data_IF_894037711979
#
_entry.id   IF_894037711979
#
_cell.length_a   1.000
_cell.length_b   1.000
_cell.length_c   1.000
_cell.angle_alpha   90.00
_cell.angle_beta   90.00
_cell.angle_gamma   90.00
#
_symmetry.space_group_name_H-M   'P 1'
#
loop_
_entity.id
_entity.type
_entity.pdbx_description
1 polymer ?
#
# COMPACT_ATOMS: atom_id res chain seq x y z
N UNK A 1 -4.44 -17.75 8.40
CA UNK A 1 -4.67 -17.80 7.13
C UNK A 1 -3.51 -17.91 5.57
N UNK A 2 -4.56 -18.69 4.40
CA UNK A 2 -3.61 -19.35 3.64
C UNK A 2 -4.54 -19.17 2.46
N UNK A 3 -3.55 -18.13 1.09
CA UNK A 3 -3.75 -17.96 -0.18
C UNK A 3 -3.56 -19.19 -1.05
N UNK A 4 -4.05 -19.93 -1.56
CA UNK A 4 -2.84 -21.25 -2.11
C UNK A 4 -2.91 -20.05 -4.34
N UNK A 5 -1.52 -20.28 -4.54
CA UNK A 5 -1.07 -19.77 -5.50
C UNK A 5 -0.94 -20.47 -6.42
N UNK A 6 -0.96 -20.20 -7.71
CA UNK A 6 -0.57 -21.00 -8.94
C UNK A 6 0.87 -19.99 -9.70
N UNK A 7 2.51 -19.94 -9.11
CA UNK A 7 2.90 -19.15 -9.26
C UNK A 7 3.45 -19.06 -10.72
N UNK A 8 4.28 -20.37 -10.72
CA UNK A 8 4.95 -20.48 -12.57
C UNK A 8 4.64 -21.94 -12.49
N UNK A 9 4.20 -22.63 -13.92
CA UNK A 9 4.24 -24.38 -14.15
C UNK A 9 5.26 -25.31 -13.78
N UNK A 10 6.50 -24.59 -14.17
CA UNK A 10 7.95 -25.05 -13.92
C UNK A 10 8.23 -24.63 -12.65
N UNK A 11 8.98 -25.54 -11.60
CA UNK A 11 9.78 -25.02 -10.42
C UNK A 11 11.19 -24.04 -11.06
N UNK A 12 10.85 -23.00 -11.17
CA UNK A 12 12.00 -21.93 -11.38
C UNK A 12 11.57 -20.77 -10.63
N UNK A 13 12.83 -19.58 -10.70
CA UNK A 13 12.78 -18.66 -10.25
C UNK A 13 12.18 -17.64 -11.03
N UNK A 14 10.86 -16.37 -10.78
CA UNK A 14 10.25 -15.89 -11.59
C UNK A 14 10.58 -14.40 -11.43
N UNK A 15 10.92 -13.58 -12.28
CA UNK A 15 10.02 -13.76 -13.56
C UNK A 15 10.30 -12.89 -14.75
N UNK A 16 10.58 -13.74 -15.73
CA UNK A 16 11.10 -13.33 -17.30
C UNK A 16 10.04 -13.32 -18.30
N UNK A 17 10.30 -12.26 -19.20
CA UNK A 17 9.52 -12.08 -20.06
C UNK A 17 9.34 -13.15 -20.72
N UNK A 18 10.30 -14.00 -21.10
CA UNK A 18 10.69 -15.08 -22.02
C UNK A 18 10.99 -16.64 -21.39
N UNK A 19 10.37 -16.63 -20.04
CA UNK A 19 10.29 -17.71 -19.42
C UNK A 19 9.34 -18.74 -19.76
N UNK A 20 8.49 -18.42 -21.08
CA UNK A 20 8.02 -19.72 -21.42
C UNK A 20 6.83 -20.33 -20.54
N UNK A 21 6.62 -19.22 -18.97
CA UNK A 21 5.56 -19.47 -18.41
C UNK A 21 4.73 -17.89 -18.09
N UNK A 22 4.96 -17.55 -18.59
CA UNK A 22 4.51 -16.08 -18.66
C UNK A 22 2.51 -15.74 -18.88
N UNK A 23 2.24 -16.75 -20.01
CA UNK A 23 0.81 -16.21 -20.44
C UNK A 23 0.01 -17.61 -21.23
N UNK A 24 -0.88 -17.84 -21.41
CA UNK A 24 -1.38 -18.77 -21.96
C UNK A 24 -1.39 -19.36 -22.84
N UNK A 25 -0.58 -20.54 -23.14
CA UNK A 25 -0.21 -21.17 -24.55
C UNK A 25 1.47 -20.93 -24.96
N UNK A 26 2.12 -20.41 -23.43
CA UNK A 26 3.18 -20.29 -23.72
C UNK A 26 3.92 -22.28 -23.47
N UNK A 27 5.18 -22.19 -24.11
CA UNK A 27 5.81 -24.07 -23.83
C UNK A 27 5.22 -24.21 -22.65
N UNK A 28 5.55 -23.73 -21.88
CA UNK A 28 5.13 -24.67 -19.75
C UNK A 28 3.79 -23.95 -19.75
N UNK A 29 3.11 -23.11 -20.58
CA UNK A 29 1.33 -22.40 -19.42
C UNK A 29 0.38 -23.32 -20.76
N UNK A 30 0.30 -24.55 -20.55
CA UNK A 30 -1.13 -25.04 -21.19
C UNK A 30 -2.88 -24.45 -20.12
N UNK A 31 -3.54 -23.72 -20.65
CA UNK A 31 -4.97 -23.50 -19.88
C UNK A 31 -5.80 -24.63 -19.54
N UNK A 32 -5.63 -25.70 -20.49
CA UNK A 32 -6.74 -26.89 -19.73
C UNK A 32 -6.18 -27.39 -19.06
N UNK A 33 -4.58 -27.57 -18.94
CA UNK A 33 -3.93 -28.30 -17.65
C UNK A 33 -3.92 -27.43 -16.62
N UNK A 34 -3.89 -26.33 -16.77
CA UNK A 34 -4.33 -25.55 -15.56
C UNK A 34 -5.36 -25.24 -14.86
N UNK A 35 -6.49 -25.39 -15.58
CA UNK A 35 -7.67 -25.59 -15.20
C UNK A 35 -8.12 -26.59 -14.28
N UNK A 36 -7.47 -27.65 -15.19
CA UNK A 36 -7.34 -28.80 -14.17
C UNK A 36 -6.88 -28.94 -12.89
N UNK A 37 -5.94 -28.37 -12.71
CA UNK A 37 -4.53 -28.10 -11.39
C UNK A 37 -5.65 -27.24 -10.92
N UNK A 38 -5.89 -25.98 -11.05
CA UNK A 38 -6.95 -25.19 -9.73
C UNK A 38 -7.86 -26.19 -9.42
N UNK A 39 -8.36 -26.73 -10.24
CA UNK A 39 -10.11 -27.41 -9.97
C UNK A 39 -9.32 -29.12 -8.20
N UNK A 40 -8.26 -29.13 -9.12
CA UNK A 40 -8.05 -30.17 -8.19
C UNK A 40 -6.99 -29.82 -6.72
N UNK A 41 -6.48 -28.76 -6.73
CA UNK A 41 -6.22 -28.03 -5.49
C UNK A 41 -7.11 -27.15 -4.81
N UNK A 42 -8.49 -26.74 -5.59
CA UNK A 42 -9.51 -26.44 -4.73
C UNK A 42 -10.33 -27.17 -4.29
N UNK A 43 -10.15 -28.75 -5.09
CA UNK A 43 -11.05 -29.76 -3.86
C UNK A 43 -10.20 -30.69 -3.06
N UNK A 44 -8.88 -30.29 -3.02
CA UNK A 44 -8.04 -31.13 -2.15
C UNK A 44 -8.41 -30.11 -0.83
N UNK A 45 -8.30 -28.89 -1.08
CA UNK A 45 -8.14 -28.07 0.10
C UNK A 45 -10.22 -27.40 0.37
N UNK A 46 -10.74 -28.58 -0.04
CA UNK A 46 -12.31 -28.55 0.39
C UNK A 46 -12.32 -28.67 2.25
N UNK A 47 -13.32 -27.92 2.64
CA UNK A 47 -13.48 -27.80 4.00
C UNK A 47 -12.27 -28.24 4.76
N UNK A 48 -10.90 -26.93 4.52
CA UNK A 48 -10.06 -26.97 5.06
C UNK A 48 -9.81 -25.41 5.54
N UNK A 49 -10.44 -24.93 6.95
CA UNK A 49 -10.71 -23.54 7.09
C UNK A 49 -10.16 -22.30 6.63
N UNK A 50 -8.41 -22.91 7.51
CA UNK A 50 -7.45 -22.18 6.87
C UNK A 50 -7.08 -21.69 5.93
N UNK A 51 -7.62 -22.48 4.79
CA UNK A 51 -7.31 -22.12 3.30
C UNK A 51 -8.19 -21.14 2.69
N UNK A 52 -8.52 -19.65 2.82
CA UNK A 52 -9.16 -18.79 2.08
C UNK A 52 -9.30 -18.48 0.85
N UNK A 53 -8.49 -18.41 0.34
CA UNK A 53 -8.56 -18.08 -1.16
C UNK A 53 -7.71 -18.65 -1.85
N UNK A 54 -7.66 -18.87 -3.42
CA UNK A 54 -7.02 -18.87 -4.24
C UNK A 54 -6.77 -18.15 -5.23
N UNK A 55 -5.72 -17.20 -5.37
CA UNK A 55 -4.83 -16.98 -6.57
C UNK A 55 -4.26 -17.95 -7.91
N UNK A 56 -5.07 -17.62 -8.74
CA UNK A 56 -5.07 -18.62 -10.03
C UNK A 56 -4.07 -18.63 -10.51
N UNK A 57 -3.06 -17.22 -11.11
CA UNK A 57 -1.86 -17.01 -11.37
C UNK A 57 -0.77 -15.96 -11.57
N UNK A 58 0.42 -16.44 -11.00
CA UNK A 58 1.23 -15.44 -10.73
C UNK A 58 1.10 -14.92 -11.97
N UNK A 59 1.59 -12.90 -12.12
CA UNK A 59 1.94 -12.31 -12.87
C UNK A 59 1.96 -12.68 -14.16
N UNK A 60 0.71 -12.58 -14.88
CA UNK A 60 0.22 -12.78 -16.25
C UNK A 60 1.38 -11.61 -17.43
N UNK A 61 2.27 -12.18 -18.07
CA UNK A 61 3.05 -11.46 -18.83
C UNK A 61 3.34 -11.78 -19.96
N UNK A 62 4.21 -11.10 -20.69
CA UNK A 62 5.16 -11.47 -21.93
C UNK A 62 4.79 -11.23 -23.12
N UNK A 63 5.52 -11.43 -24.33
CA UNK A 63 4.91 -10.97 -25.66
C UNK A 63 3.39 -11.78 -25.91
N UNK A 64 3.21 -12.94 -25.75
CA UNK A 64 1.85 -13.09 -26.23
C UNK A 64 0.70 -12.34 -25.34
N UNK A 65 0.83 -12.04 -24.32
CA UNK A 65 -0.24 -11.36 -23.74
C UNK A 65 -1.14 -10.67 -24.38
N UNK A 66 -2.42 -10.89 -23.67
CA UNK A 66 -3.64 -10.38 -24.46
C UNK A 66 -4.87 -10.36 -23.89
N UNK A 67 -5.84 -8.88 -23.78
CA UNK A 67 -6.93 -8.89 -23.43
C UNK A 67 -7.72 -10.10 -23.88
N UNK A 68 -8.00 -10.25 -24.88
CA UNK A 68 -9.13 -11.64 -25.49
C UNK A 68 -8.75 -12.82 -24.40
N UNK A 69 -7.68 -13.42 -24.48
CA UNK A 69 -7.34 -14.55 -23.76
C UNK A 69 -7.00 -14.47 -22.04
N UNK A 70 -7.34 -13.68 -22.04
CA UNK A 70 -7.23 -13.15 -20.37
C UNK A 70 -8.83 -13.55 -19.83
N UNK A 71 -9.75 -13.04 -20.91
CA UNK A 71 -11.20 -13.02 -20.72
C UNK A 71 -11.63 -14.54 -21.46
N UNK A 72 -11.32 -15.36 -22.17
CA UNK A 72 -11.15 -16.52 -22.71
C UNK A 72 -11.08 -17.53 -21.67
N UNK A 73 -10.08 -17.53 -20.44
CA UNK A 73 -9.39 -18.14 -19.62
C UNK A 73 -9.50 -18.38 -18.25
N UNK A 74 -9.51 -16.92 -17.67
CA UNK A 74 -9.49 -16.22 -16.38
C UNK A 74 -10.68 -16.40 -15.99
N UNK A 75 -12.32 -16.21 -16.53
CA UNK A 75 -13.42 -16.62 -15.89
C UNK A 75 -12.88 -18.31 -15.81
N UNK A 76 -12.96 -19.25 -16.71
CA UNK A 76 -12.78 -20.30 -17.13
C UNK A 76 -12.47 -21.18 -15.85
N UNK A 77 -11.22 -20.90 -15.44
CA UNK A 77 -10.44 -20.83 -14.21
C UNK A 77 -11.59 -20.71 -12.88
N UNK A 78 -12.09 -19.52 -12.96
CA UNK A 78 -12.57 -19.33 -11.83
C UNK A 78 -13.63 -19.78 -11.93
N UNK A 79 -14.65 -20.19 -12.68
CA UNK A 79 -16.00 -21.32 -12.45
C UNK A 79 -15.13 -22.23 -11.76
N UNK A 80 -14.12 -22.67 -12.33
CA UNK A 80 -13.72 -24.01 -12.21
C UNK A 80 -13.34 -24.26 -10.48
N UNK A 81 -12.85 -22.94 -10.51
CA UNK A 81 -12.08 -23.08 -8.63
C UNK A 81 -13.69 -23.01 -7.87
N UNK A 82 -14.85 -22.48 -8.42
CA UNK A 82 -15.79 -21.99 -7.69
C UNK A 82 -17.07 -23.49 -7.55
N UNK A 83 -16.89 -24.16 -8.74
CA UNK A 83 -17.39 -25.46 -8.72
C UNK A 83 -16.49 -26.55 -8.17
N UNK A 84 -15.37 -26.69 -7.73
CA UNK A 84 -14.36 -27.60 -6.79
C UNK A 84 -14.61 -27.24 -5.39
N UNK A 85 -14.74 -25.78 -4.78
CA UNK A 85 -14.57 -25.02 -3.84
C UNK A 85 -15.91 -23.59 -3.36
N UNK A 86 -16.82 -23.69 -3.24
CA UNK A 86 -17.67 -22.81 -3.15
C UNK A 86 -17.06 -21.51 -2.08
N UNK A 87 -16.58 -22.41 -1.37
CA UNK A 87 -15.88 -21.44 0.31
C UNK A 87 -14.66 -20.56 -0.07
N UNK A 88 -14.16 -20.60 -0.73
CA UNK A 88 -13.18 -19.66 -1.12
C UNK A 88 -13.20 -19.11 -1.86
N UNK A 89 -12.35 -17.85 -1.44
CA UNK A 89 -12.14 -16.63 -2.45
C UNK A 89 -11.50 -17.38 -4.08
N UNK A 90 -12.04 -16.05 -4.73
CA UNK A 90 -11.14 -16.34 -6.21
C UNK A 90 -10.99 -14.77 -6.85
N UNK A 91 -9.26 -15.17 -6.62
CA UNK A 91 -8.47 -14.11 -6.78
C UNK A 91 -7.85 -13.87 -8.13
N UNK A 92 -8.48 -12.81 -8.95
CA UNK A 92 -7.83 -12.93 -10.56
C UNK A 92 -6.75 -11.66 -10.74
N UNK A 93 -5.81 -12.41 -11.16
CA UNK A 93 -4.50 -11.54 -11.22
C UNK A 93 -4.34 -10.73 -12.67
N UNK A 94 -3.93 -9.31 -12.82
CA UNK A 94 -4.09 -8.73 -13.74
C UNK A 94 -2.85 -8.88 -15.07
N UNK A 95 -2.54 -8.02 -15.60
CA UNK A 95 -1.64 -8.06 -17.42
C UNK A 95 -0.34 -7.21 -16.62
N UNK A 96 0.58 -7.43 -17.19
CA UNK A 96 1.95 -6.97 -17.28
C UNK A 96 2.54 -6.99 -15.77
N UNK A 97 2.49 -8.24 -15.29
CA UNK A 97 3.31 -8.45 -13.71
C UNK A 97 2.45 -8.19 -12.67
N UNK A 98 1.25 -8.45 -13.04
CA UNK A 98 -0.20 -7.99 -12.15
C UNK A 98 -0.02 -6.44 -11.74
N UNK A 99 0.50 -5.78 -12.68
CA UNK A 99 -0.11 -4.14 -12.32
C UNK A 99 -0.79 -3.27 -13.32
N UNK A 100 -2.02 -4.12 -14.27
CA UNK A 100 -2.54 -3.65 -14.56
C UNK A 100 -3.76 -4.46 -14.81
N UNK A 101 -4.77 -3.96 -14.19
CA UNK A 101 -6.49 -4.32 -14.62
C UNK A 101 -7.92 -3.21 -14.98
N UNK A 102 -6.41 -2.15 -15.81
CA UNK A 102 -7.49 -1.27 -16.49
C UNK A 102 -8.43 -1.73 -17.75
N UNK A 103 -8.15 -2.68 -18.22
CA UNK A 103 -8.91 -3.65 -19.23
C UNK A 103 -10.37 -3.59 -18.63
N UNK A 104 -10.55 -4.17 -17.56
CA UNK A 104 -11.73 -4.56 -16.25
C UNK A 104 -12.67 -3.13 -16.43
N UNK A 105 -12.07 -1.68 -16.19
CA UNK A 105 -13.14 -0.92 -16.22
C UNK A 105 -14.03 -0.72 -17.29
N UNK A 106 -13.38 -1.14 -18.80
CA UNK A 106 -13.94 -1.11 -19.99
C UNK A 106 -15.22 -2.30 -20.16
N UNK A 107 -15.13 -3.63 -19.62
CA UNK A 107 -15.32 -4.85 -19.78
C UNK A 107 -15.75 -5.34 -18.28
N UNK A 108 -16.43 -5.51 -17.60
CA UNK A 108 -16.49 -5.47 -16.11
C UNK A 108 -16.95 -7.87 -16.32
N UNK A 109 -15.77 -8.12 -16.01
CA UNK A 109 -15.75 -10.08 -15.53
C UNK A 109 -17.40 -10.80 -15.27
N UNK A 110 -17.57 -11.17 -16.16
CA UNK A 110 -19.06 -12.17 -15.95
C UNK A 110 -18.77 -13.51 -15.00
N UNK A 111 -19.17 -13.50 -13.99
CA UNK A 111 -19.41 -15.17 -12.99
C UNK A 111 -20.56 -15.02 -12.70
N UNK A 112 -20.29 -16.63 -12.56
CA UNK A 112 -21.69 -17.29 -11.78
C UNK A 112 -21.77 -16.84 -10.52
N UNK A 113 -20.72 -16.28 -9.54
CA UNK A 113 -20.83 -16.13 -8.35
C UNK A 113 -20.06 -14.33 -8.13
N UNK A 114 -19.97 -13.94 -7.50
CA UNK A 114 -19.29 -11.93 -7.00
C UNK A 114 -19.48 -12.09 -5.98
N UNK A 115 -19.88 -12.00 -4.56
CA UNK A 115 -19.35 -12.22 -3.59
C UNK A 115 -18.54 -12.64 -2.63
N UNK A 116 -17.21 -13.49 -3.39
CA UNK A 116 -15.99 -13.70 -2.96
C UNK A 116 -14.90 -13.85 -4.30
N UNK A 117 -15.01 -12.59 -5.32
CA UNK A 117 -14.59 -12.06 -6.39
C UNK A 117 -13.39 -11.10 -5.43
N UNK A 118 -11.96 -11.10 -5.90
CA UNK A 118 -10.93 -10.65 -5.62
C UNK A 118 -10.41 -10.12 -6.77
N UNK A 119 -9.75 -8.72 -6.98
CA UNK A 119 -8.44 -9.10 -7.58
C UNK A 119 -7.49 -8.71 -7.33
N UNK A 120 -6.09 -8.88 -8.26
CA UNK A 120 -4.63 -8.91 -6.96
C UNK A 120 -4.12 -8.18 -8.41
N UNK A 121 -3.42 -7.38 -7.54
CA UNK A 121 -1.75 -6.55 -7.87
C UNK A 121 -0.69 -6.47 -7.42
N UNK A 122 0.45 -6.64 -7.76
CA UNK A 122 1.70 -6.81 -7.82
C UNK A 122 2.14 -4.73 -7.77
N UNK A 123 3.19 -4.01 -6.55
CA UNK A 123 3.44 -2.79 -6.60
C UNK A 123 4.94 -3.01 -5.86
N UNK A 124 6.17 -2.77 -6.52
CA UNK A 124 7.56 -2.68 -6.24
C UNK A 124 8.06 -1.34 -6.58
N UNK A 125 9.07 -0.51 -6.09
CA UNK A 125 10.01 0.56 -6.40
C UNK A 125 10.32 0.50 -8.03
N UNK A 126 10.26 -0.17 -8.67
CA UNK A 126 10.71 -0.65 -10.34
C UNK A 126 9.58 -0.54 -10.81
N UNK A 127 8.20 -0.87 -10.76
CA UNK A 127 7.09 -1.09 -11.08
C UNK A 127 7.38 0.20 -12.35
N UNK A 128 7.51 1.48 -12.12
CA UNK A 128 7.33 2.46 -12.90
C UNK A 128 8.59 3.11 -13.13
N UNK A 129 10.05 2.15 -13.59
CA UNK A 129 10.88 2.55 -14.21
C UNK A 129 11.61 3.18 -12.71
N UNK A 130 12.73 4.45 -13.29
CA UNK A 130 13.40 5.44 -12.76
C UNK A 130 13.02 6.19 -12.00
N UNK A 131 11.75 6.04 -11.90
CA UNK A 131 10.24 7.60 -11.78
C UNK A 131 11.29 7.86 -9.97
N UNK A 132 11.73 7.57 -9.49
CA UNK A 132 12.24 7.85 -8.03
C UNK A 132 13.48 7.91 -8.02
N UNK A 133 14.33 7.67 -8.72
CA UNK A 133 15.84 8.08 -9.22
C UNK A 133 15.98 9.64 -9.75
N UNK A 134 14.80 9.59 -10.93
CA UNK A 134 14.54 10.78 -11.65
C UNK A 134 14.01 12.06 -11.31
N UNK A 135 12.87 12.00 -10.60
CA UNK A 135 12.13 12.76 -10.41
C UNK A 135 11.97 13.41 -8.77
N UNK A 136 11.71 14.42 -8.56
CA UNK A 136 11.36 15.10 -7.12
C UNK A 136 10.36 14.03 -6.67
N UNK A 137 10.34 13.48 -5.02
CA UNK A 137 9.97 12.94 -4.73
C UNK A 137 8.20 13.14 -4.11
N UNK A 138 7.60 14.31 -4.15
CA UNK A 138 6.19 14.81 -4.42
C UNK A 138 6.19 14.34 -5.71
N UNK A 139 6.50 14.93 -6.83
CA UNK A 139 5.85 14.70 -7.84
C UNK A 139 6.01 13.17 -8.65
N UNK A 140 7.17 12.16 -7.74
CA UNK A 140 6.91 10.56 -8.25
C UNK A 140 5.63 9.95 -7.56
N UNK A 141 5.78 10.33 -6.42
CA UNK A 141 4.53 9.59 -5.73
C UNK A 141 3.27 9.84 -6.25
N UNK A 142 2.95 11.19 -6.53
CA UNK A 142 1.52 11.66 -7.54
C UNK A 142 1.46 11.00 -8.27
N UNK A 143 2.30 10.96 -9.31
CA UNK A 143 2.41 10.33 -10.28
C UNK A 143 2.40 8.54 -10.09
N UNK A 144 2.61 8.11 -9.37
CA UNK A 144 2.88 6.89 -9.15
C UNK A 144 1.60 6.19 -8.52
N UNK A 145 0.97 6.38 -7.57
CA UNK A 145 0.06 6.59 -7.40
C UNK A 145 -1.07 6.61 -7.93
N UNK A 146 -1.50 8.00 -9.04
CA UNK A 146 -2.29 8.06 -10.36
C UNK A 146 -2.28 7.09 -11.18
N UNK A 147 -0.99 6.30 -11.53
CA UNK A 147 -1.34 5.30 -12.41
C UNK A 147 -1.51 4.08 -11.42
N UNK A 148 -1.34 3.85 -10.45
CA UNK A 148 -1.83 2.50 -9.56
C UNK A 148 -3.38 2.59 -9.22
N UNK A 149 -4.03 3.65 -9.38
CA UNK A 149 -5.10 4.29 -8.97
C UNK A 149 -5.86 4.11 -10.32
N UNK A 150 -5.41 4.86 -11.37
CA UNK A 150 -5.87 4.19 -12.88
C UNK A 150 -6.00 2.99 -13.31
N UNK A 151 -5.05 1.90 -13.00
CA UNK A 151 -4.63 0.94 -13.07
C UNK A 151 -5.47 -0.45 -12.38
N UNK A 152 -5.54 -0.39 -11.26
CA UNK A 152 -6.39 -1.15 -10.15
C UNK A 152 -7.09 -0.77 -9.41
N UNK A 153 -6.91 0.48 -8.51
CA UNK A 153 -7.20 1.17 -7.79
C UNK A 153 -8.80 1.81 -7.46
N UNK A 154 -9.70 1.80 -9.12
CA UNK A 154 -10.95 2.12 -9.30
C UNK A 154 -11.44 1.36 -9.27
N UNK A 155 -10.88 -0.36 -8.61
CA UNK A 155 -11.84 -1.48 -8.48
C UNK A 155 -12.57 -1.30 -7.25
N UNK A 156 -11.59 -0.66 -6.22
CA UNK A 156 -11.76 -0.23 -4.69
C UNK A 156 -13.38 1.08 -5.17
N UNK A 157 -13.28 1.58 -5.39
CA UNK A 157 -14.53 3.04 -6.06
C UNK A 157 -15.95 1.91 -6.22
N UNK A 158 -15.61 1.27 -6.93
CA UNK A 158 -16.61 -0.24 -7.49
C UNK A 158 -17.02 -1.08 -6.41
N UNK A 159 -16.74 -1.11 -5.56
CA UNK A 159 -16.85 -1.80 -4.41
C UNK A 159 -16.32 -3.51 -4.63
N UNK A 160 -14.96 -3.49 -5.08
CA UNK A 160 -14.47 -4.55 -5.81
C UNK A 160 -13.27 -5.13 -4.38
N UNK A 161 -13.18 -6.11 -3.74
CA UNK A 161 -11.73 -6.10 -2.89
C UNK A 161 -10.73 -6.26 -3.62
N UNK A 162 -9.35 -5.32 -3.43
CA UNK A 162 -8.03 -5.24 -4.10
C UNK A 162 -7.39 -5.64 -2.99
N UNK A 163 -6.43 -6.83 -3.73
CA UNK A 163 -5.39 -7.00 -2.71
C UNK A 163 -4.27 -6.79 -3.55
N UNK A 164 -3.11 -6.39 -2.70
CA UNK A 164 -1.78 -6.39 -3.49
C UNK A 164 -1.20 -7.08 -2.51
N UNK A 165 -1.03 -8.43 -3.44
CA UNK A 165 -0.61 -9.67 -3.07
C UNK A 165 0.92 -9.78 -3.21
N UNK A 166 1.51 -8.89 -3.90
CA UNK A 166 3.31 -8.32 -3.46
C UNK A 166 3.53 -7.31 -3.44
N UNK A 167 4.26 -6.57 -2.58
CA UNK A 167 5.48 -5.44 -2.19
C UNK A 167 6.39 -6.57 -1.54
N UNK A 168 7.86 -5.61 -1.42
CA UNK A 168 8.57 -5.29 -1.04
C UNK A 168 9.60 -4.64 -1.19
N UNK A 169 11.14 -4.20 -0.33
CA UNK A 169 12.03 -3.45 -0.31
C UNK A 169 13.29 -4.23 -0.13
N UNK A 170 14.27 -3.96 -0.17
CA UNK A 170 15.52 -4.13 0.57
C UNK A 170 15.98 -3.39 2.10
N UNK A 171 15.44 -5.10 2.58
CA UNK A 171 15.92 -4.55 3.87
C UNK A 171 17.34 -4.79 5.09
N UNK A 172 18.38 -4.57 3.69
CA UNK A 172 19.35 -3.57 3.89
C UNK A 172 19.50 -2.63 4.98
N UNK A 173 18.25 -1.63 3.86
CA UNK A 173 18.46 -0.12 4.25
C UNK A 173 19.33 0.47 3.79
N UNK A 174 19.74 0.45 2.32
CA UNK A 174 20.86 0.86 1.63
C UNK A 174 20.02 1.65 0.17
N UNK A 175 19.10 0.91 -0.12
CA UNK A 175 18.02 1.95 -0.98
C UNK A 175 17.26 3.17 -0.95
N UNK A 176 17.68 4.18 -1.32
CA UNK A 176 17.08 5.26 -1.12
C UNK A 176 15.66 5.45 -1.67
N UNK A 177 15.84 4.96 -3.00
CA UNK A 177 14.57 5.04 -4.13
C UNK A 177 13.29 4.00 -3.20
N UNK A 178 13.68 3.12 -2.86
CA UNK A 178 12.78 2.05 -2.37
C UNK A 178 12.20 2.55 -0.95
N UNK A 179 13.25 2.94 -0.10
CA UNK A 179 12.70 4.26 1.05
C UNK A 179 11.75 5.18 0.74
N UNK A 180 11.87 5.92 -0.72
CA UNK A 180 10.97 6.58 -1.12
C UNK A 180 9.66 6.33 -1.44
N UNK A 181 9.87 4.96 -2.07
CA UNK A 181 8.94 4.12 -2.44
C UNK A 181 8.02 3.97 -1.65
N UNK A 182 8.70 3.08 -0.55
CA UNK A 182 7.99 2.89 0.82
C UNK A 182 7.38 3.33 1.52
N UNK A 183 7.44 4.95 1.94
CA UNK A 183 6.89 6.15 2.37
C UNK A 183 5.78 6.44 1.89
N UNK A 184 5.69 6.11 0.30
CA UNK A 184 4.79 6.62 -0.85
C UNK A 184 3.80 5.35 -0.37
N UNK A 185 4.19 4.55 -0.44
CA UNK A 185 3.37 2.82 -0.33
C UNK A 185 2.41 2.84 1.12
N UNK A 186 2.81 3.45 1.82
CA UNK A 186 2.71 3.21 3.36
C UNK A 186 1.61 4.70 3.26
N UNK A 187 1.71 5.72 2.32
CA UNK A 187 0.76 6.44 2.32
C UNK A 187 -0.53 5.86 1.84
N UNK A 188 -0.36 5.45 0.40
CA UNK A 188 -1.39 5.08 -0.01
C UNK A 188 -2.30 3.88 0.30
N UNK A 189 -1.48 3.06 1.04
CA UNK A 189 -2.03 1.59 2.14
C UNK A 189 -3.08 2.02 2.86
N UNK A 190 -2.76 2.91 3.95
CA UNK A 190 -3.01 3.67 5.30
C UNK A 190 -4.59 4.73 4.44
N UNK A 191 -4.20 4.97 3.50
CA UNK A 191 -5.53 5.59 3.09
C UNK A 191 -6.17 4.97 2.52
N UNK A 192 -6.13 3.70 1.51
CA UNK A 192 -7.02 2.77 0.85
C UNK A 192 -7.65 1.72 1.58
N UNK A 193 -6.88 1.56 2.54
CA UNK A 193 -7.54 0.50 3.85
C UNK A 193 -7.27 -1.14 3.08
N UNK A 194 -6.32 -1.23 1.64
CA UNK A 194 -6.63 -2.49 1.16
C UNK A 194 -6.38 -3.74 1.91
N UNK A 195 -6.08 -4.85 1.64
CA UNK A 195 -5.58 -6.11 2.03
C UNK A 195 -4.22 -6.03 1.39
N UNK A 196 -3.14 -6.82 1.98
CA UNK A 196 -1.77 -6.72 1.69
C UNK A 196 -1.21 -8.25 1.88
N UNK A 197 -0.23 -8.23 0.97
CA UNK A 197 0.63 -9.75 1.23
C UNK A 197 2.40 -9.37 1.17
N UNK A 198 3.29 -8.81 1.85
CA UNK A 198 4.78 -8.75 2.12
C UNK A 198 5.40 -9.48 1.20
N UNK A 199 6.31 -9.74 0.31
CA UNK A 199 7.33 -10.08 -0.33
C UNK A 199 8.84 -10.09 0.53
N UNK A 200 8.96 -11.19 1.33
CA UNK A 200 8.70 -11.89 1.67
C UNK A 200 8.94 -12.65 3.60
N UNK A 201 8.56 -13.54 4.05
CA UNK A 201 9.09 -13.56 5.35
C UNK A 201 10.30 -14.51 5.35
N UNK A 202 10.79 -15.06 4.50
CA UNK A 202 12.02 -15.72 4.10
C UNK A 202 13.19 -15.34 4.80
N UNK A 203 14.27 -15.65 4.74
CA UNK A 203 15.68 -15.79 5.05
C UNK A 203 16.74 -15.33 3.89
N UNK A 204 16.57 -16.70 3.31
CA UNK A 204 17.61 -17.55 2.38
C UNK A 204 17.00 -18.42 1.80
N UNK A 205 17.04 -19.35 0.63
CA UNK A 205 16.23 -19.72 -0.25
C UNK A 205 17.55 -21.15 0.06
N UNK A 206 16.39 -22.02 0.01
CA UNK A 206 17.58 -23.74 -0.03
C UNK A 206 18.02 -23.56 -1.20
N UNK A 207 17.36 -23.77 -2.45
CA UNK A 207 18.20 -23.04 -3.90
C UNK A 207 17.15 -21.90 -4.64
N UNK A 208 18.56 -21.53 -5.19
CA UNK A 208 17.68 -20.48 -6.28
C UNK A 208 18.84 -20.31 -7.13
N UNK A 209 18.25 -20.47 -8.09
CA UNK A 209 19.37 -20.32 -9.41
C UNK A 209 20.15 -21.03 -9.60
N UNK A 210 20.61 -22.47 -8.85
CA UNK A 210 21.51 -23.16 -8.80
C UNK A 210 22.80 -22.57 -7.52
N UNK A 211 22.43 -21.47 -6.68
CA UNK A 211 23.16 -20.89 -5.32
C UNK A 211 21.74 -21.52 -4.19
N UNK A 212 22.90 -22.47 -3.33
CA UNK A 212 22.51 -23.14 -2.39
C UNK A 212 22.46 -22.04 -0.90
N UNK A 213 21.21 -21.46 -0.40
CA UNK A 213 21.65 -20.41 0.98
C UNK A 213 21.69 -19.16 0.44
N UNK A 214 21.04 -19.40 -0.79
CA UNK A 214 20.83 -17.49 -1.08
C UNK A 214 20.35 -16.60 -0.49
N UNK A 215 20.74 -15.83 0.45
CA UNK A 215 20.59 -15.01 0.87
C UNK A 215 19.43 -14.03 0.56
N UNK A 216 18.03 -13.74 1.02
CA UNK A 216 17.37 -13.14 1.05
C UNK A 216 17.10 -11.42 0.89
N UNK A 217 17.27 -10.34 0.46
CA UNK A 217 17.81 -9.25 1.09
C UNK A 217 16.55 -8.66 1.04
N UNK A 218 15.23 -8.84 0.34
CA UNK A 218 13.84 -8.31 0.74
C UNK A 218 12.76 -9.31 1.92
N UNK A 219 13.49 -10.20 2.34
CA UNK A 219 13.24 -11.13 3.63
C UNK A 219 13.47 -10.77 4.91
N UNK A 220 12.32 -10.89 5.66
CA UNK A 220 12.28 -10.17 6.76
C UNK A 220 13.32 -10.72 7.84
N UNK A 221 13.18 -11.81 7.49
CA UNK A 221 14.26 -12.61 8.35
C UNK A 221 15.76 -12.88 8.18
N UNK A 222 17.45 -12.81 8.94
CA UNK A 222 18.56 -12.85 8.32
C UNK A 222 18.39 -14.21 7.61
N UNK A 223 20.10 -13.90 6.91
CA UNK A 223 20.27 -15.57 5.99
C UNK A 223 20.11 -17.25 6.88
N UNK A 224 20.55 -16.67 8.09
CA UNK A 224 20.17 -17.90 9.32
C UNK A 224 18.63 -18.01 10.07
N UNK A 225 18.24 -17.38 9.50
CA UNK A 225 16.63 -17.26 10.07
C UNK A 225 16.73 -17.23 11.64
N UNK A 226 17.80 -16.51 12.22
CA UNK A 226 17.51 -15.98 13.67
C UNK A 226 17.08 -14.80 14.29
N UNK A 227 17.15 -13.96 13.53
CA UNK A 227 16.58 -12.66 13.99
C UNK A 227 15.55 -11.82 12.48
N UNK A 228 14.79 -10.55 13.01
CA UNK A 228 14.19 -9.51 12.39
C UNK A 228 15.82 -8.87 11.58
N UNK A 229 16.09 -9.10 9.87
CA UNK A 229 16.51 -8.04 9.66
C UNK A 229 16.55 -6.52 10.13
N UNK A 230 15.40 -6.44 9.76
CA UNK A 230 14.94 -4.77 9.69
C UNK A 230 13.29 -4.75 10.87
N UNK A 231 13.86 -4.38 11.79
CA UNK A 231 13.06 -3.84 12.85
C UNK A 231 12.24 -2.46 12.70
N UNK A 232 12.83 -0.93 12.30
CA UNK A 232 12.25 -0.61 11.86
C UNK A 232 11.06 -0.83 10.74
N UNK A 233 11.37 -1.11 9.93
CA UNK A 233 10.52 -1.90 8.40
C UNK A 233 9.42 -2.22 9.36
N UNK A 234 9.70 -3.06 9.89
CA UNK A 234 8.33 -4.19 10.81
C UNK A 234 7.45 -3.19 11.53
N UNK A 235 7.79 -2.47 12.64
CA UNK A 235 7.37 -1.42 13.44
C UNK A 235 6.55 -0.36 12.42
N UNK A 236 7.36 0.17 11.49
CA UNK A 236 6.70 0.85 10.46
C UNK A 236 5.07 0.10 9.93
N UNK A 237 5.39 -0.73 9.05
CA UNK A 237 4.44 -2.19 8.33
C UNK A 237 3.24 -2.30 9.38
N UNK A 238 3.78 -2.45 10.78
CA UNK A 238 2.80 -3.15 11.36
C UNK A 238 1.75 -2.35 11.69
N UNK A 239 1.63 -0.82 11.32
CA UNK A 239 0.49 0.36 11.40
C UNK A 239 -0.41 -0.39 10.63
N UNK A 240 -0.47 -0.73 9.41
CA UNK A 240 -0.74 -0.92 8.20
C UNK A 240 -1.72 -2.46 8.52
N UNK A 241 -1.48 -3.49 9.60
CA UNK A 241 -2.01 -4.80 9.61
C UNK A 241 -3.27 -4.60 10.54
N UNK A 242 -3.47 -3.72 10.72
CA UNK A 242 -4.96 -3.48 11.28
C UNK A 242 -5.39 -2.85 10.34
N UNK A 243 -7.18 -2.60 9.93
CA UNK A 243 -7.74 -1.90 9.25
C UNK A 243 -7.94 -0.77 9.52
N UNK A 244 -8.09 0.52 9.52
CA UNK A 244 -8.46 2.03 9.96
C UNK A 244 -10.00 2.30 9.67
N UNK A 245 -10.35 1.63 8.70
CA UNK A 245 -11.98 1.47 8.72
C UNK A 245 -12.57 -0.37 8.68
N UNK A 246 -13.63 -0.25 9.34
CA UNK A 246 -14.53 -1.43 9.64
C UNK A 246 -15.37 -1.19 8.50
N UNK A 247 -16.35 -2.57 8.81
CA UNK A 247 -17.96 -2.16 8.00
C UNK A 247 -18.42 -1.05 8.28
N UNK A 248 -19.15 -0.31 7.38
CA UNK A 248 -20.05 0.92 7.59
C UNK A 248 -20.92 0.21 7.91
N UNK A 249 -21.14 0.88 9.35
CA UNK A 249 -22.24 0.86 10.36
C UNK A 249 -22.77 2.27 10.73
N UNK A 250 -24.09 1.98 10.82
CA UNK A 250 -24.71 3.59 11.48
C UNK A 250 -24.29 3.72 12.49
N UNK A 251 -23.90 3.13 13.32
CA UNK A 251 -23.29 3.46 14.86
C UNK A 251 -22.03 4.09 15.07
N UNK A 252 -20.99 3.60 13.78
CA UNK A 252 -19.72 3.55 13.51
C UNK A 252 -19.33 5.32 13.69
N UNK A 253 -18.30 5.97 14.59
CA UNK A 253 -18.11 7.21 14.76
C UNK A 253 -16.92 7.18 13.52
N UNK A 254 -17.28 7.97 12.59
CA UNK A 254 -16.12 8.64 11.73
C UNK A 254 -15.45 10.05 12.03
N UNK A 255 -13.93 9.72 12.08
CA UNK A 255 -13.09 10.73 12.58
C UNK A 255 -11.46 10.42 11.30
N UNK A 256 -10.85 11.44 11.22
CA UNK A 256 -9.70 11.12 10.56
C UNK A 256 -8.57 11.02 11.91
N UNK A 257 -7.42 10.40 11.27
CA UNK A 257 -5.74 10.44 11.92
C UNK A 257 -5.11 11.03 11.00
N UNK A 258 -3.99 11.96 11.62
CA UNK A 258 -2.96 12.39 10.82
C UNK A 258 -1.45 11.09 10.90
N UNK A 259 -1.88 10.89 9.76
CA UNK A 259 -0.73 9.36 9.87
C UNK A 259 0.67 10.06 9.09
N UNK A 260 1.57 9.72 10.21
CA UNK A 260 3.13 10.04 9.03
C UNK A 260 3.65 8.64 8.57
N UNK A 261 3.46 8.54 7.50
CA UNK A 261 4.47 7.21 6.14
C UNK A 261 5.99 7.00 6.55
N UNK A 262 6.64 7.74 7.35
CA UNK A 262 8.07 7.60 7.04
C UNK A 262 8.06 6.45 8.65
N UNK A 263 6.94 6.80 9.15
CA UNK A 263 7.34 6.09 10.65
C UNK A 263 6.45 5.08 10.75
N UNK A 264 4.98 5.09 10.48
CA UNK A 264 3.94 3.99 10.35
C UNK A 264 3.29 5.24 11.81
N UNK A 265 3.64 6.17 12.32
CA UNK A 265 2.46 6.13 13.55
C UNK A 265 1.83 7.45 13.05
N UNK A 266 0.61 8.35 13.98
CA UNK A 266 0.38 8.77 14.21
C UNK A 266 0.45 10.10 15.06
N UNK A 267 -0.19 11.72 14.47
CA UNK A 267 -0.39 12.37 15.73
C UNK A 267 -1.28 12.23 16.59
N UNK A 268 0.03 12.32 17.79
CA UNK A 268 -1.31 12.57 19.59
C UNK A 268 -0.95 13.75 19.86
N UNK A 269 -1.60 13.44 20.86
CA UNK A 269 -1.49 14.24 22.14
C UNK A 269 -1.43 13.58 23.58
N UNK A 270 -0.45 13.69 24.46
CA UNK A 270 -0.57 12.94 25.31
C UNK A 270 -1.16 13.68 26.78
N UNK A 271 -0.85 14.87 26.79
CA UNK A 271 -1.40 15.61 27.53
C UNK A 271 -2.22 17.08 27.15
N UNK A 272 -2.67 17.97 28.20
CA UNK A 272 -2.73 19.48 27.64
C UNK A 272 -1.23 20.19 27.33
N UNK A 273 -0.44 19.82 28.46
CA UNK A 273 0.48 20.65 28.73
C UNK A 273 2.09 20.28 27.39
N UNK A 274 1.79 18.82 27.26
CA UNK A 274 2.81 18.04 26.57
C UNK A 274 2.84 18.63 24.95
N UNK A 275 3.94 18.36 24.38
CA UNK A 275 4.22 18.47 22.78
C UNK A 275 3.59 17.33 22.17
N UNK A 276 2.82 17.92 21.41
CA UNK A 276 2.00 17.09 20.46
C UNK A 276 3.12 15.99 19.49
N UNK A 277 2.96 14.85 19.88
CA UNK A 277 4.27 14.13 19.23
C UNK A 277 3.63 12.72 18.18
N UNK A 278 4.63 11.75 17.69
CA UNK A 278 4.01 10.45 16.98
C UNK A 278 4.15 9.49 17.97
N UNK A 279 2.86 8.72 17.80
CA UNK A 279 2.86 7.25 18.47
C UNK A 279 2.06 6.39 17.67
N UNK A 280 1.48 5.21 18.94
CA UNK A 280 0.35 4.72 17.78
C UNK A 280 -1.15 4.85 17.57
N UNK A 281 -1.44 4.87 16.40
CA UNK A 281 -2.53 5.39 15.31
C UNK A 281 -3.72 4.60 16.26
N UNK A 282 -4.06 3.93 16.97
CA UNK A 282 -5.36 3.56 17.98
C UNK A 282 -5.24 4.91 19.12
N UNK A 283 -4.18 5.20 19.74
CA UNK A 283 -4.09 6.16 20.59
C UNK A 283 -4.11 7.29 20.45
N UNK A 284 -4.73 8.07 18.42
CA UNK A 284 -4.43 9.23 18.15
C UNK A 284 -6.09 9.94 18.46
N UNK A 285 -6.01 11.05 18.88
CA UNK A 285 -7.15 11.79 18.89
C UNK A 285 -8.19 11.95 17.58
N UNK A 286 -9.50 11.79 17.72
CA UNK A 286 -10.32 12.31 16.28
C UNK A 286 -10.24 13.17 15.66
N UNK A 287 -9.47 13.55 14.73
CA UNK A 287 -9.25 14.79 13.65
C UNK A 287 -10.27 14.92 12.73
N UNK A 288 -11.01 16.20 12.56
CA UNK A 288 -11.47 16.76 11.36
C UNK A 288 -10.76 17.94 10.59
N UNK A 289 -10.71 17.79 9.07
CA UNK A 289 -10.15 18.80 8.08
C UNK A 289 -11.23 18.82 7.81
N UNK A 290 -11.69 20.17 8.03
CA UNK A 290 -12.60 21.41 7.52
C UNK A 290 -12.32 21.63 5.93
N UNK A 291 -13.17 22.46 5.18
CA UNK A 291 -13.40 22.87 3.79
C UNK A 291 -12.65 23.99 3.85
N UNK A 292 -11.99 24.93 5.08
CA UNK A 292 -11.43 26.12 5.32
C UNK A 292 -9.80 25.66 5.96
N UNK A 293 -9.28 24.36 5.64
CA UNK A 293 -8.39 23.99 5.68
C UNK A 293 -7.83 23.92 6.91
N UNK A 294 -8.98 23.70 8.11
CA UNK A 294 -8.37 24.14 9.57
C UNK A 294 -8.42 22.20 10.09
N UNK A 295 -7.50 21.78 10.67
CA UNK A 295 -7.24 20.75 11.36
C UNK A 295 -7.60 21.00 12.52
N UNK A 296 -8.83 19.70 12.96
CA UNK A 296 -9.76 20.01 14.38
C UNK A 296 -9.57 18.56 15.14
N UNK A 297 -9.12 18.70 16.45
CA UNK A 297 -10.03 17.79 17.28
C UNK A 297 -11.30 17.78 17.54
N UNK A 298 -11.93 16.32 16.95
CA UNK A 298 -13.01 16.35 17.20
C UNK A 298 -14.00 16.15 18.50
N UNK A 299 -15.26 16.99 18.72
CA UNK A 299 -15.67 17.17 19.89
C UNK A 299 -15.16 18.13 20.81
N UNK A 300 -13.94 18.88 20.18
CA UNK A 300 -13.32 20.07 21.19
C UNK A 300 -13.27 21.49 20.11
N UNK A 301 -12.78 22.06 20.92
CA UNK A 301 -12.30 23.94 20.35
C UNK A 301 -10.87 23.95 20.09
N UNK A 302 -9.96 22.68 20.27
CA UNK A 302 -8.77 22.57 19.86
C UNK A 302 -8.69 22.36 18.13
N UNK A 303 -7.06 23.27 17.10
CA UNK A 303 -6.95 23.38 16.57
C UNK A 303 -5.48 23.11 16.09
N UNK A 304 -5.22 22.51 15.21
CA UNK A 304 -3.32 22.55 14.83
C UNK A 304 -2.72 23.93 14.41
N UNK A 305 -2.07 24.91 15.22
CA UNK A 305 -1.41 26.16 15.17
C UNK A 305 -0.23 25.87 15.06
N UNK A 306 0.27 27.03 13.64
CA UNK A 306 2.09 26.21 13.73
C UNK A 306 2.11 27.99 14.34
N UNK A 307 3.43 27.95 15.02
CA UNK A 307 4.39 29.03 16.15
C UNK A 307 5.33 29.56 15.38
N UNK A 308 5.81 28.87 14.27
CA UNK A 308 7.02 29.87 13.86
C UNK A 308 7.77 28.40 12.98
N UNK A 309 9.08 29.26 11.99
CA UNK A 309 9.91 28.11 11.76
C UNK A 309 10.93 27.48 13.31
N UNK A 310 10.56 26.30 13.21
CA UNK A 310 12.10 25.80 14.47
C UNK A 310 11.13 25.50 15.42
N UNK A 311 9.77 25.69 15.63
CA UNK A 311 9.23 25.99 16.46
C UNK A 311 8.80 24.51 16.77
N UNK A 312 7.69 24.40 17.63
CA UNK A 312 6.63 22.96 17.78
C UNK A 312 5.05 23.56 17.54
N UNK A 313 4.73 23.02 16.66
CA UNK A 313 3.23 22.86 16.57
C UNK A 313 2.47 22.47 17.75
N UNK A 314 1.59 23.76 17.92
CA UNK A 314 0.54 23.70 19.18
C UNK A 314 -0.86 23.50 18.75
N UNK A 315 -1.66 23.46 19.87
CA UNK A 315 -3.27 23.54 19.70
C UNK A 315 -3.49 24.78 20.18
N UNK A 316 -4.35 25.49 19.30
CA UNK A 316 -5.04 26.82 19.35
C UNK A 316 -6.65 26.43 20.04
N UNK A 317 -7.30 27.50 20.65
CA UNK A 317 -8.32 27.83 20.45
C UNK A 317 -8.74 28.78 19.49
N UNK A 318 -8.54 29.77 19.31
CA UNK A 318 -8.71 30.26 17.58
C UNK A 318 -8.87 30.15 16.42
N UNK A 319 -8.77 29.14 15.61
CA UNK A 319 -9.11 28.56 14.44
C UNK A 319 -9.32 29.33 13.22
N UNK A 320 -9.50 30.78 13.43
CA UNK A 320 -9.70 31.92 12.26
C UNK A 320 -8.63 32.29 12.51
N UNK A 321 -7.27 32.45 12.41
CA UNK A 321 -6.12 32.85 12.14
C UNK A 321 -5.17 31.90 10.77
N UNK A 322 -4.29 32.90 10.54
CA UNK A 322 -3.87 32.47 9.42
C UNK A 322 -2.69 31.37 9.54
N UNK A 323 -2.09 31.03 11.19
CA UNK A 323 -1.64 29.90 11.12
C UNK A 323 -2.04 28.63 12.12
N UNK A 324 -3.53 28.79 11.37
CA UNK A 324 -4.19 27.44 11.68
C UNK A 324 -5.20 27.40 10.38
N UNK A 325 -4.56 27.21 9.47
CA UNK A 325 -5.10 27.03 7.89
C UNK A 325 -3.56 26.31 7.47
N UNK A 326 -4.27 24.58 6.84
CA UNK A 326 -2.81 23.49 6.80
C UNK A 326 -3.52 23.09 5.29
N UNK A 327 -2.83 23.74 4.37
CA UNK A 327 -3.22 23.59 2.57
C UNK A 327 -2.38 22.05 2.37
N UNK A 328 -2.58 21.32 1.70
CA UNK A 328 -1.83 19.87 1.29
C UNK A 328 -1.84 20.62 -0.03
N UNK A 329 -0.63 21.53 -0.49
CA UNK A 329 0.07 22.10 -1.18
C UNK A 329 0.93 21.47 -2.21
N UNK A 330 1.40 20.53 -1.53
CA UNK A 330 2.03 19.73 -2.44
C UNK A 330 1.57 18.92 -3.44
N UNK A 331 2.17 18.22 -5.08
CA UNK A 331 1.76 17.41 -5.90
C UNK A 331 1.53 16.16 -5.25
N UNK A 332 2.31 15.86 -4.23
CA UNK A 332 1.07 14.13 -3.62
C UNK A 332 0.40 14.42 -2.92
N UNK A 333 0.25 15.50 -2.07
CA UNK A 333 -0.74 16.08 -1.03
C UNK A 333 -0.63 15.91 0.06
N UNK A 334 0.87 15.33 0.81
CA UNK A 334 1.33 15.16 1.54
C UNK A 334 1.77 15.80 2.81
N UNK A 335 2.44 17.25 2.28
CA UNK A 335 3.07 18.25 2.74
C UNK A 335 1.42 18.93 3.57
N UNK A 336 1.58 18.96 4.54
CA UNK A 336 0.46 20.50 5.24
C UNK A 336 1.33 21.54 5.74
N UNK A 337 0.99 22.83 5.05
CA UNK A 337 2.04 24.05 5.13
C UNK A 337 0.67 25.02 5.71
N UNK A 338 1.57 26.20 6.63
CA UNK A 338 0.37 26.82 7.14
C UNK A 338 1.62 27.94 6.87
N UNK A 339 0.89 29.62 6.79
CA UNK A 339 1.29 30.74 6.78
C UNK A 339 2.02 31.05 8.56
N UNK A 340 2.44 31.51 8.41
CA UNK A 340 3.25 32.45 10.37
C UNK A 340 3.37 33.95 10.18
N UNK A 341 2.80 34.65 11.08
CA UNK A 341 3.22 35.97 11.29
C UNK A 341 4.14 36.92 10.24
N UNK A 342 4.88 36.24 9.65
CA UNK A 342 5.88 37.29 8.54
C UNK A 342 5.22 36.94 7.04
N UNK A 343 4.26 36.43 6.89
CA UNK A 343 3.70 35.89 5.23
C UNK A 343 4.78 34.75 5.14
N UNK A 344 5.41 34.20 6.15
CA UNK A 344 6.39 33.22 5.10
C UNK A 344 5.83 31.83 5.64
N UNK A 345 5.97 30.80 4.86
CA UNK A 345 5.24 29.37 5.31
C UNK A 345 6.09 28.52 5.58
N UNK A 346 5.41 27.87 6.60
CA UNK A 346 6.02 26.28 6.99
C UNK A 346 5.14 24.85 6.36
N UNK A 347 5.84 24.08 6.69
CA UNK A 347 5.66 22.88 6.42
C UNK A 347 5.45 21.98 8.08
N UNK A 348 4.74 21.29 8.29
CA UNK A 348 4.20 20.54 9.43
C UNK A 348 5.60 19.43 9.00
N UNK A 349 6.24 19.20 10.11
CA UNK A 349 7.61 18.37 10.26
C UNK A 349 7.36 17.75 11.66
N UNK A 350 8.48 16.44 11.76
CA UNK A 350 8.69 16.00 13.15
C UNK A 350 10.33 16.47 13.18
N UNK A 351 10.74 16.02 14.63
CA UNK A 351 12.01 16.35 15.17
C UNK A 351 12.26 14.91 15.33
N UNK A 352 14.16 14.71 15.57
CA UNK A 352 14.46 13.50 15.90
C UNK A 352 13.83 12.84 17.66
N UNK A 353 12.73 13.35 18.24
CA UNK A 353 12.21 12.40 18.75
C UNK A 353 10.98 12.82 18.70
N UNK A 354 10.70 12.52 17.50
CA UNK A 354 8.97 12.15 17.09
C UNK A 354 7.52 13.40 17.51
N UNK A 355 8.64 14.60 17.92
CA UNK A 355 7.70 15.88 18.46
C UNK A 355 7.34 16.41 17.17
N UNK A 356 6.31 16.87 16.84
CA UNK A 356 5.56 17.95 15.52
C UNK A 356 6.26 19.20 16.17
N UNK A 357 6.60 19.64 15.21
CA UNK A 357 7.17 20.39 14.82
C UNK A 357 6.69 21.49 13.54
N UNK A 358 7.13 22.47 13.30
CA UNK A 358 7.45 23.64 11.84
C UNK A 358 8.46 23.77 11.22
N UNK A 359 8.86 23.51 9.93
CA UNK A 359 9.96 23.97 9.28
C UNK A 359 9.79 24.58 8.34
N UNK A 360 10.85 25.09 7.55
CA UNK A 360 10.98 25.02 5.74
C UNK A 360 10.44 23.80 5.45
N UNK A 361 9.76 24.26 4.46
CA UNK A 361 8.97 23.63 3.37
C UNK A 361 10.05 22.61 2.59
N UNK A 362 10.33 21.23 2.64
CA UNK A 362 11.44 20.61 1.80
C UNK A 362 10.73 20.64 0.25
N UNK A 363 11.52 20.24 -0.35
CA UNK A 363 11.30 19.43 -1.89
C UNK A 363 10.04 20.48 -2.22
N UNK A 364 10.44 21.72 -2.90
CA UNK A 364 9.55 22.38 -3.21
C UNK A 364 10.02 22.71 -4.86
N UNK A 365 11.59 22.51 -4.72
CA UNK A 365 11.93 22.78 -6.37
C UNK A 365 11.85 21.33 -7.17
N UNK A 366 12.14 21.51 -8.35
CA UNK A 366 12.13 19.94 -9.14
C UNK A 366 13.40 19.22 -8.82
N UNK A 367 14.26 19.68 -7.59
CA UNK A 367 15.40 18.71 -7.03
C UNK A 367 14.61 17.59 -6.91
N UNK A 368 15.29 16.20 -7.51
CA UNK A 368 15.34 14.94 -7.63
C UNK A 368 16.62 14.40 -6.00
N UNK A 369 17.47 15.30 -5.63
CA UNK A 369 17.91 14.51 -4.64
C UNK A 369 17.59 15.09 -2.99
N UNK A 370 16.42 15.84 -3.19
CA UNK A 370 15.80 16.05 -1.47
C UNK A 370 15.22 15.15 -1.10
N UNK A 371 14.49 14.94 0.65
CA UNK A 371 13.75 14.34 0.89
C UNK A 371 12.54 14.90 1.79
N UNK A 372 11.16 14.82 1.34
CA UNK A 372 10.63 15.26 2.10
C UNK A 372 9.76 14.12 3.29
N UNK A 373 9.90 13.09 3.58
CA UNK A 373 10.13 11.79 4.31
C UNK A 373 8.89 12.65 5.55
N UNK A 374 9.65 13.54 6.36
CA UNK A 374 9.47 13.62 7.56
C UNK A 374 8.41 14.69 7.81
N UNK A 375 8.03 15.24 6.36
CA UNK A 375 7.28 16.79 6.40
C UNK A 375 5.69 15.81 5.59
N UNK A 376 5.80 14.70 5.03
CA UNK A 376 4.90 13.67 4.83
C UNK A 376 3.86 13.32 5.75
N UNK A 377 2.67 13.55 5.84
CA UNK A 377 0.87 13.60 6.35
C UNK A 377 0.45 13.33 5.74
N UNK A 378 -0.54 12.34 6.13
CA UNK A 378 -1.89 12.19 5.14
C UNK A 378 -3.15 11.94 6.28
N UNK A 379 -3.75 12.17 6.15
CA UNK A 379 -5.26 12.50 6.77
C UNK A 379 -5.83 11.08 6.30
N UNK A 380 -6.09 10.36 7.00
CA UNK A 380 -6.30 9.18 7.04
C UNK A 380 -8.18 8.82 7.54
N UNK A 381 -8.72 8.17 7.33
CA UNK A 381 -10.28 7.77 7.53
C UNK A 381 -10.27 6.66 8.44
N UNK A 382 -10.44 6.61 9.91
CA UNK A 382 -11.07 6.12 10.55
C UNK A 382 -12.24 5.85 11.24
N UNK A 383 -12.39 4.67 11.24
CA UNK A 383 -14.09 4.61 11.97
C UNK A 383 -13.60 4.05 13.41
N UNK A 384 -14.75 4.04 14.58
CA UNK A 384 -14.50 2.90 15.54
C UNK A 384 -15.88 2.40 15.59
N UNK A 385 -16.01 1.17 15.73
CA UNK A 385 -17.03 0.44 15.99
C UNK A 385 -17.23 0.55 17.68
#
# INVERSE_FOLDING_TARGET
MVILDNHVTQPQWCCGNNDGNGFFGDIYFDPDLWIKGLSKMADMFKGVSNVVGMSMRNELRGPKQNVPDWYRYMPKGAEAVHAANPNVLVILSGLNFDTDLSFIQNQPVTLSFKGKLVFEVHWYSFTDGNTWASMNPNQACAQITGNVMRKAGFLLDQGWPLFLSEFGIDLRGINVDEHRYLNCFMTLASGLDFDWALWTLVGSYYLREGVVEMNEYYGILDSDWSHIRNQTFLQKISAIQLPFQGPDSPQAKHYKVIFHPLTGLCVLRKSLSDPLSLGPCPNSDGWEYTPQNILSIKGTYFCLQADGEGNQAKLGTTCSNLNTKWELFSDSKLQLSSKISNNSSVCLDIDSNNIIVTNACKCISIDNTCDPGSQWFKLVDRTIS
#
